data_IF_740507393078
#
_entry.id   IF_740507393078
#
_cell.length_a   1.000
_cell.length_b   1.000
_cell.length_c   1.000
_cell.angle_alpha   90.00
_cell.angle_beta   90.00
_cell.angle_gamma   90.00
#
_symmetry.space_group_name_H-M   'P 1'
#
loop_
_entity.id
_entity.type
_entity.pdbx_description
1 polymer ?
#
# COMPACT_ATOMS: atom_id res chain seq x y z
N UNK A 1 -16.16 -18.33 48.43
CA UNK A 1 -17.44 -18.95 47.85
C UNK A 1 -17.10 -19.78 46.83
N UNK A 2 -17.29 -21.16 46.98
CA UNK A 2 -17.38 -22.31 45.84
C UNK A 2 -18.56 -21.39 44.95
N UNK A 3 -18.20 -21.12 44.16
CA UNK A 3 -19.38 -21.60 42.40
C UNK A 3 -19.27 -22.90 41.88
N UNK A 4 -20.20 -23.79 42.17
CA UNK A 4 -20.58 -25.17 41.60
C UNK A 4 -20.92 -24.81 40.48
N UNK A 5 -19.99 -24.61 39.44
CA UNK A 5 -20.56 -24.49 37.87
C UNK A 5 -20.78 -25.69 37.56
N UNK A 6 -22.08 -26.01 37.07
CA UNK A 6 -22.45 -27.25 35.95
C UNK A 6 -21.80 -27.46 35.24
N UNK A 7 -20.79 -28.95 35.52
CA UNK A 7 -20.05 -28.63 34.41
C UNK A 7 -20.53 -28.89 32.45
N UNK A 8 -21.70 -29.27 32.52
CA UNK A 8 -22.25 -28.77 31.33
C UNK A 8 -22.56 -27.26 30.35
N UNK A 9 -22.43 -26.76 31.93
CA UNK A 9 -22.64 -25.31 31.61
C UNK A 9 -21.14 -24.72 30.83
N UNK A 10 -20.40 -25.15 31.79
CA UNK A 10 -18.96 -24.69 31.17
C UNK A 10 -18.63 -25.66 29.61
N UNK A 11 -19.18 -26.77 29.51
CA UNK A 11 -18.62 -27.25 27.93
C UNK A 11 -19.50 -26.69 27.37
N UNK A 12 -20.94 -26.18 27.21
CA UNK A 12 -21.62 -25.23 26.42
C UNK A 12 -21.01 -24.18 26.47
N UNK A 13 -20.72 -23.40 27.24
CA UNK A 13 -19.85 -22.16 27.06
C UNK A 13 -18.46 -22.53 26.46
N UNK A 14 -17.44 -23.27 26.88
CA UNK A 14 -16.77 -23.27 26.11
C UNK A 14 -16.75 -23.38 24.20
N UNK A 15 -18.31 -24.44 24.13
CA UNK A 15 -17.94 -24.66 22.53
C UNK A 15 -18.29 -23.53 22.36
N UNK A 16 -19.38 -22.31 22.45
CA UNK A 16 -19.66 -21.28 22.19
C UNK A 16 -18.62 -20.11 21.79
N UNK A 17 -17.84 -19.98 23.08
CA UNK A 17 -16.42 -19.22 22.49
C UNK A 17 -15.68 -19.74 21.90
N UNK A 18 -15.55 -21.21 21.33
CA UNK A 18 -14.20 -21.47 20.47
C UNK A 18 -14.53 -21.52 19.31
N UNK A 19 -16.09 -21.47 18.85
CA UNK A 19 -17.02 -21.41 17.72
C UNK A 19 -16.88 -19.97 17.61
N UNK A 20 -17.27 -18.95 18.06
CA UNK A 20 -16.98 -17.45 17.83
C UNK A 20 -15.95 -16.90 17.54
N UNK A 21 -14.91 -17.67 18.22
CA UNK A 21 -13.56 -17.38 18.09
C UNK A 21 -13.35 -18.25 16.79
N UNK A 22 -13.81 -18.98 16.02
CA UNK A 22 -12.79 -19.51 14.65
C UNK A 22 -13.47 -18.88 13.82
N UNK A 23 -14.88 -18.83 14.04
CA UNK A 23 -15.82 -17.53 13.38
C UNK A 23 -15.32 -16.38 12.77
N UNK A 24 -14.80 -15.73 13.60
CA UNK A 24 -14.16 -14.73 13.92
C UNK A 24 -12.51 -14.67 13.00
N UNK A 25 -11.90 -15.80 13.14
CA UNK A 25 -10.58 -15.75 12.65
C UNK A 25 -11.01 -16.59 11.15
N UNK A 26 -11.67 -16.81 10.90
CA UNK A 26 -12.32 -17.30 9.15
C UNK A 26 -13.02 -15.28 8.62
N UNK A 27 -13.55 -14.96 9.24
CA UNK A 27 -14.01 -13.76 8.54
C UNK A 27 -12.92 -12.26 8.85
N UNK A 28 -11.39 -12.71 9.70
CA UNK A 28 -10.62 -12.01 9.45
C UNK A 28 -9.92 -12.95 8.35
N UNK A 29 -9.38 -13.89 8.19
CA UNK A 29 -9.21 -14.63 7.91
C UNK A 29 -8.87 -13.93 5.81
N UNK A 30 -10.48 -13.70 5.38
CA UNK A 30 -11.01 -13.23 4.59
C UNK A 30 -10.45 -11.92 4.06
N UNK A 31 -10.31 -11.27 4.90
CA UNK A 31 -10.05 -9.69 4.76
C UNK A 31 -8.20 -9.88 4.89
N UNK A 32 -7.27 -11.29 5.00
CA UNK A 32 -6.11 -10.57 4.67
C UNK A 32 -6.22 -10.58 2.99
N UNK A 33 -6.18 -9.14 2.36
CA UNK A 33 -5.60 -9.15 0.40
C UNK A 33 -4.14 -9.35 0.84
N UNK A 34 -4.27 -10.61 0.44
CA UNK A 34 -2.79 -11.48 0.05
C UNK A 34 -2.83 -10.88 -1.79
N UNK A 35 -2.98 -9.83 -2.00
CA UNK A 35 -3.37 -9.99 -3.19
C UNK A 35 -2.39 -8.44 -4.28
N UNK A 36 -2.61 -8.70 -5.30
CA UNK A 36 -1.92 -7.72 -6.16
C UNK A 36 -3.09 -6.83 -6.24
N UNK A 37 -3.01 -5.62 -6.83
CA UNK A 37 -3.94 -4.72 -6.85
C UNK A 37 -3.17 -4.13 -8.32
N UNK A 38 -4.26 -3.39 -9.10
CA UNK A 38 -4.28 -2.09 -10.27
C UNK A 38 -4.34 -1.36 -10.17
N UNK A 39 -3.37 -0.33 -9.99
CA UNK A 39 -3.19 1.01 -9.94
C UNK A 39 -3.13 1.60 -11.60
N UNK A 40 -4.37 2.82 -11.34
CA UNK A 40 -3.68 3.55 -12.32
C UNK A 40 -3.76 5.22 -12.13
N UNK A 41 -2.97 5.49 -12.24
CA UNK A 41 -2.69 7.31 -12.20
C UNK A 41 -2.28 8.21 -13.26
N UNK A 42 -2.68 9.68 -13.24
CA UNK A 42 -2.70 10.32 -14.17
C UNK A 42 -1.59 11.31 -13.63
N UNK A 43 -0.24 11.74 -14.61
CA UNK A 43 0.35 12.87 -14.20
C UNK A 43 0.85 13.35 -15.28
N UNK A 44 0.81 14.61 -15.23
CA UNK A 44 1.03 15.69 -16.52
C UNK A 44 0.23 15.38 -17.74
N UNK A 45 -0.96 15.13 -17.73
CA UNK A 45 -1.64 14.59 -19.19
C UNK A 45 -1.99 13.07 -19.29
N UNK A 46 -1.12 12.52 -18.63
CA UNK A 46 -0.76 10.87 -19.52
C UNK A 46 -0.86 10.26 -18.37
N UNK A 47 -1.86 9.19 -18.75
CA UNK A 47 -2.13 8.05 -17.60
C UNK A 47 -1.32 6.86 -17.71
N UNK A 48 -1.11 6.49 -16.03
CA UNK A 48 -0.17 5.36 -16.41
C UNK A 48 -0.68 4.41 -15.46
N UNK A 49 -0.28 2.80 -15.61
CA UNK A 49 -0.72 1.97 -14.95
C UNK A 49 0.76 0.71 -14.42
N UNK A 50 -0.15 0.05 -13.01
CA UNK A 50 1.19 -0.10 -12.26
C UNK A 50 0.22 -1.47 -11.66
N UNK A 51 0.93 -2.48 -11.52
CA UNK A 51 0.48 -3.87 -11.28
C UNK A 51 1.48 -3.90 -9.78
N UNK A 52 0.65 -3.54 -8.31
CA UNK A 52 1.15 -3.53 -7.32
C UNK A 52 0.87 -4.57 -6.19
N UNK A 53 2.04 -4.93 -5.42
CA UNK A 53 1.87 -6.01 -4.39
C UNK A 53 1.54 -5.43 -2.88
N UNK A 54 0.15 -5.39 -3.10
CA UNK A 54 -0.83 -5.09 -1.76
C UNK A 54 0.26 -5.60 -0.05
N UNK A 55 0.88 -4.53 0.66
CA UNK A 55 1.32 -4.28 1.99
C UNK A 55 1.24 -3.80 3.03
N UNK A 56 0.46 -5.17 3.67
CA UNK A 56 0.09 -4.61 5.11
C UNK A 56 1.03 -3.78 5.80
N UNK A 57 2.37 -4.27 5.70
CA UNK A 57 3.43 -3.37 6.28
C UNK A 57 3.53 -1.96 6.19
N UNK A 58 2.93 -1.66 4.86
CA UNK A 58 3.39 -0.44 4.16
C UNK A 58 2.55 0.97 4.74
N UNK A 59 2.95 1.70 6.09
CA UNK A 59 2.28 2.52 6.46
C UNK A 59 3.03 4.07 6.13
N UNK A 60 3.56 4.16 4.86
CA UNK A 60 4.72 5.20 4.38
C UNK A 60 3.27 6.21 4.31
N UNK A 61 3.56 7.65 4.89
CA UNK A 61 2.61 9.06 4.69
C UNK A 61 3.87 9.93 4.32
N UNK A 62 2.65 11.28 3.16
CA UNK A 62 3.96 12.02 2.94
C UNK A 62 3.49 13.35 4.01
N UNK A 63 5.06 13.34 4.43
CA UNK A 63 5.02 14.61 5.71
C UNK A 63 4.26 15.56 5.53
N UNK A 64 3.98 16.12 4.13
CA UNK A 64 3.92 17.11 3.87
C UNK A 64 1.63 17.26 4.40
N UNK A 65 1.42 16.62 3.28
CA UNK A 65 -0.03 16.16 3.14
C UNK A 65 -0.76 14.99 4.24
N UNK A 66 -0.02 14.07 4.89
CA UNK A 66 -0.41 13.02 5.73
C UNK A 66 -1.42 12.19 4.74
N UNK A 67 -0.93 12.42 3.52
CA UNK A 67 -1.66 11.46 2.32
C UNK A 67 -0.38 9.70 2.54
N UNK A 68 -1.24 9.08 2.08
CA UNK A 68 -0.03 8.02 1.89
C UNK A 68 0.16 7.81 0.79
N UNK A 69 1.72 7.04 0.63
CA UNK A 69 2.53 7.00 -0.34
C UNK A 69 2.70 5.13 -1.15
N UNK A 70 2.39 5.78 -1.81
CA UNK A 70 2.47 4.23 -2.91
C UNK A 70 3.88 4.46 -3.84
N UNK A 71 4.54 3.45 -3.75
CA UNK A 71 5.77 3.15 -4.10
C UNK A 71 5.85 2.39 -5.62
N UNK A 72 6.03 2.89 -6.34
CA UNK A 72 5.92 2.88 -7.86
C UNK A 72 7.20 2.37 -8.44
N UNK A 73 7.71 1.32 -9.06
CA UNK A 73 9.12 1.49 -10.03
C UNK A 73 9.35 2.42 -11.13
N UNK A 74 10.46 3.12 -11.41
CA UNK A 74 10.07 4.01 -12.35
C UNK A 74 10.25 3.97 -13.65
N UNK A 75 10.20 2.77 -13.92
CA UNK A 75 9.82 1.94 -15.54
C UNK A 75 8.74 2.27 -15.65
N UNK A 76 7.68 2.54 -14.49
CA UNK A 76 6.20 3.10 -14.88
C UNK A 76 5.89 4.23 -15.62
N UNK A 77 6.46 5.06 -15.45
CA UNK A 77 6.88 6.22 -16.00
C UNK A 77 7.46 6.61 -17.63
N UNK A 78 6.78 5.41 -18.13
CA UNK A 78 7.56 6.05 -19.29
C UNK A 78 7.66 6.51 -20.14
N UNK A 79 8.72 6.62 -21.13
CA UNK A 79 9.19 8.61 -21.99
C UNK A 79 9.23 9.29 -21.13
N UNK A 80 9.26 9.60 -19.44
CA UNK A 80 10.26 10.68 -18.42
C UNK A 80 11.28 9.67 -18.58
N UNK A 81 12.68 10.52 -19.23
CA UNK A 81 13.96 10.31 -19.23
C UNK A 81 14.54 10.32 -18.25
N UNK A 82 14.20 11.56 -17.55
CA UNK A 82 14.82 12.29 -16.68
C UNK A 82 14.60 11.97 -15.20
N UNK A 83 14.15 10.56 -15.28
CA UNK A 83 14.04 9.82 -13.37
C UNK A 83 14.61 9.10 -13.72
N UNK A 84 15.79 9.29 -12.83
CA UNK A 84 16.78 8.55 -12.48
C UNK A 84 17.23 8.20 -11.02
N UNK A 85 16.82 9.03 -9.93
CA UNK A 85 16.99 9.08 -8.85
C UNK A 85 16.98 9.83 -7.79
N UNK A 86 16.89 10.02 -6.64
CA UNK A 86 16.29 11.07 -5.90
C UNK A 86 17.39 12.44 -5.79
N UNK A 87 17.35 12.64 -6.85
CA UNK A 87 18.29 13.76 -7.80
C UNK A 87 17.69 15.54 -7.72
N UNK A 88 17.94 16.02 -7.90
CA UNK A 88 17.28 17.40 -8.29
C UNK A 88 16.86 17.56 -9.84
N UNK A 89 17.56 16.69 -10.56
CA UNK A 89 17.32 16.87 -11.59
C UNK A 89 15.77 16.14 -12.45
N UNK A 90 15.55 15.00 -11.26
CA UNK A 90 14.08 13.93 -11.37
C UNK A 90 13.36 14.43 -10.34
N UNK A 91 13.30 15.38 -9.35
CA UNK A 91 12.63 16.57 -8.96
C UNK A 91 12.31 18.03 -9.90
N UNK A 92 13.18 18.08 -10.35
CA UNK A 92 12.34 19.31 -11.52
C UNK A 92 11.54 18.48 -12.55
N UNK A 93 11.74 17.24 -13.17
CA UNK A 93 10.96 16.21 -14.03
C UNK A 93 9.89 16.68 -13.40
N UNK A 94 9.34 16.18 -12.26
CA UNK A 94 8.22 15.52 -11.40
C UNK A 94 7.64 16.95 -11.10
N UNK A 95 7.77 18.32 -11.71
CA UNK A 95 7.45 19.87 -11.70
C UNK A 95 7.04 19.84 -9.58
N UNK A 96 6.61 21.16 -9.74
CA UNK A 96 6.13 21.53 -8.49
C UNK A 96 5.58 20.91 -7.49
N UNK A 97 4.88 19.75 -7.71
CA UNK A 97 4.78 19.03 -6.28
C UNK A 97 5.59 17.60 -5.77
N UNK A 98 6.96 18.00 -6.55
CA UNK A 98 7.65 16.81 -6.31
C UNK A 98 8.85 17.32 -5.10
N UNK A 99 8.92 16.12 -4.42
CA UNK A 99 9.77 16.40 -3.28
C UNK A 99 10.62 14.87 -2.89
N UNK A 100 11.24 15.16 -1.72
CA UNK A 100 11.91 14.16 -1.13
C UNK A 100 10.68 13.48 -0.10
N UNK A 101 10.74 12.05 -0.02
CA UNK A 101 10.28 11.48 0.82
C UNK A 101 11.56 10.43 1.59
N UNK A 102 11.50 10.19 2.94
CA UNK A 102 12.18 9.65 3.37
C UNK A 102 11.63 8.31 4.22
N UNK A 103 12.37 7.08 3.33
CA UNK A 103 11.86 5.76 3.51
C UNK A 103 12.71 4.63 4.83
N UNK A 104 12.29 4.19 5.33
CA UNK A 104 12.76 3.17 6.16
C UNK A 104 12.76 1.93 6.18
N UNK A 105 13.87 1.42 5.65
CA UNK A 105 13.58 -0.32 5.38
C UNK A 105 14.64 -1.04 6.14
N UNK A 106 14.97 -1.99 5.86
CA UNK A 106 15.73 -3.26 6.90
C UNK A 106 17.22 -2.76 6.58
N UNK A 107 17.48 -2.62 4.97
CA UNK A 107 18.96 -1.94 4.83
C UNK A 107 19.34 -0.69 5.18
N UNK A 108 18.30 0.36 5.90
CA UNK A 108 18.63 1.38 6.27
C UNK A 108 17.52 2.76 5.86
N UNK A 109 18.11 3.98 5.86
CA UNK A 109 17.24 5.39 5.53
C UNK A 109 17.48 5.31 4.22
N UNK A 110 16.65 5.45 2.81
CA UNK A 110 16.13 6.08 1.50
C UNK A 110 15.40 6.91 1.82
N UNK A 111 15.84 8.08 0.57
CA UNK A 111 15.20 8.97 0.22
C UNK A 111 14.51 8.36 -1.33
N UNK A 112 13.18 8.74 -1.65
CA UNK A 112 12.47 8.49 -2.63
C UNK A 112 12.02 9.95 -3.09
N UNK A 113 12.40 10.03 -4.53
CA UNK A 113 11.32 11.05 -5.07
C UNK A 113 9.96 10.96 -5.07
N UNK A 114 9.46 11.72 -4.76
CA UNK A 114 7.99 11.72 -5.09
C UNK A 114 7.31 12.75 -5.72
N UNK A 115 5.74 12.93 -6.07
CA UNK A 115 4.89 13.40 -6.51
C UNK A 115 3.55 13.44 -6.30
N UNK A 116 2.61 14.55 -6.12
CA UNK A 116 1.11 14.16 -5.94
C UNK A 116 0.67 14.78 -7.67
N UNK A 117 0.30 13.01 -8.32
CA UNK A 117 -0.39 13.26 -9.81
C UNK A 117 -1.43 13.44 -9.28
N UNK A 118 -2.53 13.82 -10.53
CA UNK A 118 -3.73 14.94 -10.79
C UNK A 118 -4.98 13.99 -10.01
N UNK A 119 -4.76 12.38 -10.33
CA UNK A 119 -6.10 11.30 -10.07
C UNK A 119 -5.21 10.09 -9.89
N UNK A 120 -5.70 9.26 -8.75
CA UNK A 120 -5.14 7.96 -8.39
C UNK A 120 -6.55 7.19 -8.22
N UNK A 121 -6.78 6.11 -9.09
CA UNK A 121 -7.50 5.08 -9.45
C UNK A 121 -6.54 3.67 -8.84
N UNK A 122 -7.80 3.24 -7.56
CA UNK A 122 -6.92 1.53 -7.39
C UNK A 122 -8.39 0.65 -7.91
N UNK A 123 -7.87 -0.59 -8.48
CA UNK A 123 -8.88 -1.71 -9.16
C UNK A 123 -8.48 -3.02 -7.74
N UNK A 124 -9.26 -3.02 -7.17
CA UNK A 124 -9.20 -4.27 -6.40
C UNK A 124 -10.91 -5.37 -5.94
N UNK A 125 -10.48 -6.21 -6.60
CA UNK A 125 -11.44 -7.17 -6.49
C UNK A 125 -13.19 -6.63 -7.39
N UNK A 126 -12.52 -6.16 -8.52
CA UNK A 126 -13.50 -5.36 -9.72
C UNK A 126 -13.93 -4.64 -9.26
N UNK A 127 -13.94 -3.87 -8.15
CA UNK A 127 -14.19 -2.32 -7.96
C UNK A 127 -12.86 -1.46 -8.01
N UNK A 128 -13.46 -0.48 -8.82
CA UNK A 128 -12.78 0.37 -9.33
C UNK A 128 -13.12 1.50 -7.81
N UNK A 129 -12.35 2.13 -7.31
CA UNK A 129 -12.14 3.05 -6.00
C UNK A 129 -10.74 4.80 -7.03
N UNK A 130 -11.10 5.88 -5.96
CA UNK A 130 -10.66 7.17 -6.52
C UNK A 130 -9.60 7.18 -5.20
N UNK A 131 -8.58 7.42 -4.91
CA UNK A 131 -7.61 7.65 -3.79
C UNK A 131 -6.90 8.80 -3.78
N UNK A 132 -6.56 9.35 -2.54
CA UNK A 132 -5.49 10.39 -2.44
C UNK A 132 -4.66 9.66 -2.33
N UNK A 133 -3.21 9.86 -3.00
CA UNK A 133 -1.89 9.28 -2.59
C UNK A 133 -1.29 10.15 -2.88
N UNK A 134 0.34 10.16 -2.94
CA UNK A 134 1.31 10.44 -3.39
C UNK A 134 2.30 9.11 -3.29
N UNK A 135 2.81 9.07 -4.78
CA UNK A 135 3.40 8.44 -6.06
C UNK A 135 4.97 8.63 -5.45
N UNK A 136 5.39 8.00 -5.27
CA UNK A 136 7.03 7.79 -4.68
C UNK A 136 7.74 6.78 -5.93
N UNK A 137 9.00 6.61 -6.05
CA UNK A 137 9.55 6.11 -7.16
C UNK A 137 10.93 5.70 -6.64
N UNK A 138 10.54 4.47 -6.55
CA UNK A 138 12.15 3.27 -6.34
C UNK A 138 12.55 3.65 -7.95
N UNK A 139 13.68 3.93 -8.04
CA UNK A 139 14.67 4.13 -8.90
C UNK A 139 15.80 3.14 -8.60
N UNK A 140 15.39 2.01 -7.07
CA UNK A 140 16.71 1.32 -7.29
C UNK A 140 16.80 -0.16 -8.08
N UNK A 141 15.52 -0.42 -8.56
CA UNK A 141 15.45 -1.45 -8.96
C UNK A 141 14.97 -2.64 -8.22
N UNK A 142 14.18 -2.55 -6.96
CA UNK A 142 13.84 -3.26 -6.34
C UNK A 142 12.91 -4.79 -7.45
N UNK A 143 12.94 -5.49 -6.40
CA UNK A 143 12.19 -6.74 -7.29
C UNK A 143 10.78 -6.29 -6.13
N UNK A 144 9.84 -6.62 -6.52
CA UNK A 144 8.84 -6.46 -6.06
C UNK A 144 8.38 -8.48 -6.05
N UNK A 145 8.76 -9.07 -6.23
CA UNK A 145 8.27 -10.48 -7.23
C UNK A 145 7.53 -10.10 -8.05
N UNK A 146 8.48 -9.41 -9.66
CA UNK A 146 7.89 -9.39 -10.80
C UNK A 146 6.20 -8.18 -10.68
N UNK A 147 6.53 -7.21 -9.98
CA UNK A 147 5.58 -6.37 -9.96
C UNK A 147 6.24 -4.78 -9.65
N UNK A 148 4.96 -3.96 -9.91
CA UNK A 148 5.34 -2.90 -10.28
C UNK A 148 5.66 -1.72 -8.93
N UNK A 149 5.58 -2.12 -7.51
CA UNK A 149 5.58 -1.67 -6.65
C UNK A 149 5.32 -2.32 -5.34
N UNK A 150 4.78 -1.22 -4.64
CA UNK A 150 4.25 -1.82 -2.89
C UNK A 150 2.64 -0.57 -2.98
N UNK A 151 1.95 -1.10 -2.63
CA UNK A 151 0.64 -0.74 -2.13
C UNK A 151 0.18 -0.80 -0.62
N UNK A 152 0.33 0.05 0.11
CA UNK A 152 -0.73 0.55 1.32
C UNK A 152 -2.12 -0.84 1.54
N UNK A 153 -2.02 -1.49 2.34
CA UNK A 153 -3.28 -2.10 2.17
C UNK A 153 -4.41 -1.63 3.00
N UNK A 154 -4.15 -0.65 3.91
CA UNK A 154 -5.11 0.33 4.19
C UNK A 154 -5.68 0.91 3.71
N UNK A 155 -5.42 1.26 2.39
CA UNK A 155 -6.34 1.85 1.23
C UNK A 155 -7.40 1.47 0.17
N UNK A 156 -7.54 -0.14 0.84
CA UNK A 156 -8.30 -1.46 0.60
C UNK A 156 -9.68 -0.43 1.21
#
# INVERSE_FOLDING_TARGET
FYVDADPLFVLIFAAVASGASLLYLLLCRRRRFSGTVSLSFVFDGRSYKAELLCDSGCFLRDGMSGDPVVIVAKDVLHGQPSVSGADEKTLAALGKTARLVPVRTVSGCNMLAAFRPDSVTVMSGGRRRRIPAVIALDCGGTSYGGLDGIFPAELL
#
